data_IF_350553473949
#
_entry.id   IF_350553473949
#
_cell.length_a   1.000
_cell.length_b   1.000
_cell.length_c   1.000
_cell.angle_alpha   90.00
_cell.angle_beta   90.00
_cell.angle_gamma   90.00
#
_symmetry.space_group_name_H-M   'P 1'
#
loop_
_entity.id
_entity.type
_entity.pdbx_description
1 polymer ?
#
# COMPACT_ATOMS: atom_id res chain seq x y z
N UNK A 1 6.20 -10.62 17.02
CA UNK A 1 5.55 -11.91 16.23
C UNK A 1 6.05 -12.98 17.26
N UNK A 2 5.31 -13.91 16.35
CA UNK A 2 4.84 -15.55 17.23
C UNK A 2 6.33 -16.35 17.42
N UNK A 3 6.41 -16.97 17.73
CA UNK A 3 7.33 -18.35 18.29
C UNK A 3 7.39 -19.14 16.87
N UNK A 4 6.25 -19.63 16.35
CA UNK A 4 5.93 -20.48 15.48
C UNK A 4 5.61 -19.86 14.25
N UNK A 5 5.49 -19.88 12.98
CA UNK A 5 5.04 -19.72 11.69
C UNK A 5 3.39 -20.02 11.83
N UNK A 6 2.71 -18.88 12.18
CA UNK A 6 1.06 -19.14 12.26
C UNK A 6 0.70 -20.12 11.19
N UNK A 7 -0.26 -20.87 10.83
CA UNK A 7 -0.75 -21.70 9.98
C UNK A 7 -2.45 -20.97 9.60
N UNK A 8 -2.14 -20.45 10.43
CA UNK A 8 -4.28 -20.34 10.11
C UNK A 8 -4.30 -19.01 10.94
N UNK A 9 -5.19 -17.77 9.99
CA UNK A 9 -5.64 -16.69 10.73
C UNK A 9 -5.91 -16.28 12.21
N UNK A 10 -6.53 -17.31 12.32
CA UNK A 10 -6.96 -17.45 13.87
C UNK A 10 -5.61 -17.20 15.07
N UNK A 11 -4.55 -17.43 14.27
CA UNK A 11 -3.46 -17.43 15.25
C UNK A 11 -2.32 -16.13 15.09
N UNK A 12 -2.71 -15.77 13.52
CA UNK A 12 -2.23 -14.43 13.26
C UNK A 12 -1.69 -13.79 14.37
N UNK A 13 -1.03 -12.37 14.79
CA UNK A 13 -0.73 -11.63 14.84
C UNK A 13 0.00 -10.46 14.25
N UNK A 14 -0.11 -9.24 14.89
CA UNK A 14 -0.09 -8.17 13.28
C UNK A 14 2.00 -8.19 13.16
N UNK A 15 2.15 -8.62 14.10
CA UNK A 15 3.56 -8.43 14.23
C UNK A 15 3.94 -9.89 13.42
N UNK A 16 3.40 -10.73 12.49
CA UNK A 16 3.54 -11.82 11.93
C UNK A 16 3.40 -11.60 10.75
N UNK A 17 2.91 -10.32 10.02
CA UNK A 17 2.62 -9.65 8.84
C UNK A 17 3.84 -9.42 8.21
N UNK A 18 4.61 -9.72 7.35
CA UNK A 18 5.52 -9.40 6.80
C UNK A 18 5.24 -8.64 5.46
N UNK A 19 3.85 -8.61 4.73
CA UNK A 19 4.03 -7.87 3.22
C UNK A 19 2.73 -7.59 3.50
N UNK A 20 2.67 -6.47 3.07
CA UNK A 20 0.96 -5.74 3.08
C UNK A 20 1.02 -4.98 1.45
N UNK A 21 0.15 -5.06 0.51
CA UNK A 21 -0.28 -5.13 -0.47
C UNK A 21 -1.64 -4.50 -0.98
N UNK A 22 -2.04 -3.74 -1.87
CA UNK A 22 -3.41 -3.14 -2.09
C UNK A 22 -3.69 -3.74 -3.58
N UNK A 23 -4.87 -3.13 -3.96
CA UNK A 23 -5.51 -3.19 -5.35
C UNK A 23 -6.81 -2.40 -5.57
N UNK A 24 -6.94 -1.55 -5.93
CA UNK A 24 -8.26 -0.51 -5.94
C UNK A 24 -8.43 0.74 -7.10
N UNK A 25 -8.43 1.70 -6.86
CA UNK A 25 -8.69 2.84 -7.93
C UNK A 25 -8.08 3.83 -7.49
N UNK A 26 -8.59 5.38 -7.46
CA UNK A 26 -8.04 6.49 -7.24
C UNK A 26 -7.39 6.99 -5.54
N UNK A 27 -8.67 5.95 -5.16
CA UNK A 27 -8.18 6.47 -3.48
C UNK A 27 -7.31 5.44 -3.01
N UNK A 28 -7.13 4.06 -3.61
CA UNK A 28 -6.24 3.01 -3.08
C UNK A 28 -4.49 3.76 -3.75
N UNK A 29 -4.76 4.53 -5.00
CA UNK A 29 -3.25 4.81 -5.49
C UNK A 29 -3.30 6.95 -4.63
N UNK A 30 -4.23 6.78 -4.22
CA UNK A 30 -3.89 8.38 -3.24
C UNK A 30 -4.27 9.78 -4.10
N UNK A 31 -4.74 9.62 -4.76
CA UNK A 31 -5.24 10.61 -5.44
C UNK A 31 -5.97 11.94 -4.78
N UNK A 32 -5.22 13.03 -5.12
CA UNK A 32 -5.53 14.48 -4.47
C UNK A 32 -5.34 14.12 -2.95
N UNK A 33 -4.98 13.21 -1.87
CA UNK A 33 -4.79 12.70 -0.52
C UNK A 33 -3.76 14.37 0.05
N UNK A 34 -2.98 14.43 -0.58
CA UNK A 34 -2.00 15.58 -0.20
C UNK A 34 -2.20 16.99 -0.63
N UNK A 35 -3.78 16.86 -1.30
CA UNK A 35 -4.33 18.45 -2.10
C UNK A 35 -4.35 19.45 -0.96
N UNK A 36 -4.12 20.99 -1.18
CA UNK A 36 -4.63 21.69 0.07
C UNK A 36 -4.92 23.07 -0.61
N UNK A 37 -5.71 23.34 0.02
CA UNK A 37 -7.34 24.79 -0.32
C UNK A 37 -8.17 23.94 -1.48
N UNK A 38 -7.77 24.80 -2.27
CA UNK A 38 -8.71 24.48 -3.50
C UNK A 38 -8.12 24.17 -5.15
N UNK A 39 -6.80 23.41 -4.67
CA UNK A 39 -6.11 22.89 -5.90
C UNK A 39 -6.76 21.77 -6.56
N UNK A 40 -7.75 21.86 -7.83
CA UNK A 40 -8.33 20.83 -8.44
C UNK A 40 -7.36 20.00 -8.81
N UNK A 41 -5.83 21.06 -9.58
CA UNK A 41 -4.96 20.35 -10.30
C UNK A 41 -4.70 18.88 -8.93
N UNK A 42 -4.58 19.64 -7.88
CA UNK A 42 -3.48 18.47 -7.04
C UNK A 42 -4.64 16.79 -6.56
N UNK A 43 -5.93 16.96 -7.42
CA UNK A 43 -6.78 15.95 -7.08
C UNK A 43 -6.11 14.49 -8.24
N UNK A 44 -5.67 14.87 -9.19
CA UNK A 44 -4.82 14.18 -10.26
C UNK A 44 -3.95 13.56 -9.95
N UNK A 45 -3.32 14.32 -8.56
CA UNK A 45 -1.56 14.02 -8.35
C UNK A 45 -1.64 12.37 -7.24
N UNK A 46 -0.84 11.46 -7.31
CA UNK A 46 -1.47 9.99 -7.10
C UNK A 46 -0.07 10.70 -5.17
N UNK A 47 -0.70 10.55 -4.50
CA UNK A 47 0.06 10.87 -2.95
C UNK A 47 0.29 8.98 -2.27
N UNK A 48 0.60 8.57 -2.92
CA UNK A 48 0.57 6.90 -2.79
C UNK A 48 0.92 6.72 -1.07
N UNK A 49 1.97 7.64 -0.91
CA UNK A 49 2.55 7.20 0.65
C UNK A 49 1.56 7.52 1.52
N UNK A 50 0.47 8.84 1.23
CA UNK A 50 -0.48 8.95 1.99
C UNK A 50 -2.22 8.09 2.32
N UNK A 51 -2.26 7.33 1.36
CA UNK A 51 -3.07 6.34 1.58
C UNK A 51 -3.54 5.61 2.30
N UNK A 52 -5.18 5.84 3.37
CA UNK A 52 -5.14 5.03 4.15
C UNK A 52 -4.98 3.40 4.44
N UNK A 53 -4.68 3.10 3.36
CA UNK A 53 -4.94 1.44 3.12
C UNK A 53 -3.14 0.97 3.22
N UNK A 54 -2.38 1.52 2.26
CA UNK A 54 -0.94 0.66 2.18
C UNK A 54 0.08 2.12 2.41
N UNK A 55 -0.22 3.36 2.56
CA UNK A 55 0.89 4.38 2.76
C UNK A 55 1.34 4.42 4.16
N UNK A 56 2.87 5.01 3.55
CA UNK A 56 3.76 4.91 4.54
C UNK A 56 4.74 6.21 4.75
N UNK A 57 4.39 6.81 4.63
CA UNK A 57 5.16 8.45 4.22
C UNK A 57 5.60 8.46 5.51
N UNK A 58 4.45 8.42 6.61
CA UNK A 58 4.58 9.03 7.75
C UNK A 58 4.49 8.30 9.08
N UNK A 59 4.84 8.87 10.04
CA UNK A 59 4.59 7.30 11.07
C UNK A 59 3.03 7.37 11.65
N UNK A 60 2.99 6.45 12.61
CA UNK A 60 1.42 6.41 13.48
C UNK A 60 1.22 7.17 13.73
N UNK A 61 1.79 8.07 14.72
CA UNK A 61 1.30 9.10 15.32
C UNK A 61 1.11 10.38 14.45
N UNK A 62 1.65 10.80 13.22
CA UNK A 62 1.44 11.98 12.76
C UNK A 62 0.46 11.05 11.26
N UNK A 63 0.11 9.84 10.95
CA UNK A 63 -0.58 9.79 9.91
C UNK A 63 -1.15 7.84 9.98
N UNK A 64 -2.10 8.14 10.52
CA UNK A 64 -2.97 6.83 10.46
C UNK A 64 -3.23 5.48 9.06
N UNK A 65 -2.64 5.12 8.86
CA UNK A 65 -2.68 4.18 7.82
C UNK A 65 -2.58 2.49 8.32
N UNK A 66 -3.18 1.61 7.63
CA UNK A 66 -3.09 0.12 7.75
C UNK A 66 -1.41 0.07 7.95
N UNK A 67 -0.86 0.63 6.91
CA UNK A 67 0.73 -0.04 6.94
C UNK A 67 1.50 0.45 7.99
N UNK A 68 1.18 1.53 8.50
CA UNK A 68 1.50 2.59 9.89
C UNK A 68 1.48 1.66 11.13
N UNK A 69 -0.08 1.17 11.66
CA UNK A 69 -0.49 0.49 12.25
C UNK A 69 0.38 -0.81 11.88
N UNK A 70 0.38 -1.92 10.97
CA UNK A 70 1.75 -3.02 11.00
C UNK A 70 3.03 -2.23 10.96
N UNK A 71 3.76 -1.27 11.06
CA UNK A 71 4.54 -0.87 11.28
C UNK A 71 5.02 -0.80 12.35
N UNK A 72 3.84 -0.40 13.39
CA UNK A 72 4.49 0.00 14.82
C UNK A 72 4.40 -1.86 16.03
N UNK A 73 3.64 -2.96 15.13
CA UNK A 73 4.33 -4.26 15.13
C UNK A 73 4.94 -4.85 14.52
N UNK A 74 5.53 -4.92 13.62
CA UNK A 74 6.70 -5.13 12.78
C UNK A 74 7.26 -4.43 11.69
N UNK A 75 8.32 -3.34 12.45
CA UNK A 75 8.85 -1.90 11.82
C UNK A 75 9.34 -3.03 10.52
N UNK A 76 9.97 -4.10 10.08
CA UNK A 76 9.78 -4.83 8.84
C UNK A 76 8.95 -5.00 7.67
N UNK A 77 8.01 -4.79 8.24
CA UNK A 77 6.78 -5.18 6.92
C UNK A 77 7.06 -4.54 5.80
N UNK A 78 7.23 -5.13 4.74
CA UNK A 78 7.48 -4.28 3.37
C UNK A 78 5.99 -4.58 2.33
N UNK A 79 5.88 -3.23 1.21
CA UNK A 79 5.42 -3.29 0.43
C UNK A 79 4.36 -2.24 0.53
N UNK A 80 4.25 -1.60 1.63
CA UNK A 80 3.83 0.05 1.78
C UNK A 80 4.58 1.10 0.66
N UNK A 81 3.31 1.85 0.27
CA UNK A 81 3.65 2.72 -0.69
C UNK A 81 4.17 4.27 0.31
N UNK A 82 5.14 4.70 -0.63
CA UNK A 82 5.77 5.83 -0.08
C UNK A 82 6.11 7.19 -1.55
N UNK A 83 5.58 8.55 -1.00
CA UNK A 83 5.83 9.74 -1.81
C UNK A 83 4.76 9.85 -2.64
N UNK A 84 4.43 10.47 -4.42
CA UNK A 84 3.54 10.81 -5.28
C UNK A 84 4.40 9.84 -6.07
N UNK A 85 3.69 8.45 -6.92
CA UNK A 85 3.72 8.10 -8.35
C UNK A 85 3.20 7.40 -8.96
N UNK A 86 2.77 7.19 -10.02
CA UNK A 86 2.13 5.88 -10.56
C UNK A 86 2.40 4.24 -10.52
N UNK A 87 1.28 3.73 -10.34
CA UNK A 87 1.41 2.13 -10.03
C UNK A 87 2.42 1.24 -10.20
N UNK A 88 3.03 2.04 -11.41
CA UNK A 88 4.30 1.52 -12.33
C UNK A 88 5.69 1.99 -11.77
N UNK A 89 6.17 2.60 -11.10
CA UNK A 89 7.11 3.21 -10.39
C UNK A 89 7.13 2.59 -9.24
N UNK A 90 8.13 1.40 -9.01
CA UNK A 90 8.56 0.77 -7.87
C UNK A 90 8.75 1.51 -6.82
N UNK A 91 9.43 2.33 -6.94
CA UNK A 91 10.17 3.14 -5.78
C UNK A 91 9.22 3.67 -4.95
N UNK A 92 8.21 4.19 -5.32
CA UNK A 92 6.98 4.99 -4.95
C UNK A 92 5.55 3.69 -4.50
N UNK A 93 5.40 3.20 -5.72
CA UNK A 93 4.23 2.19 -5.25
C UNK A 93 4.62 0.79 -4.85
N UNK A 94 5.52 0.66 -4.76
CA UNK A 94 5.45 -1.01 -4.22
C UNK A 94 4.87 -1.95 -4.74
N UNK A 95 3.83 -2.47 -3.80
CA UNK A 95 2.50 -3.50 -3.87
C UNK A 95 1.79 -2.58 -4.00
N UNK A 96 1.53 -1.45 -3.63
CA UNK A 96 0.04 -0.65 -4.16
C UNK A 96 0.25 -0.68 -5.56
N UNK A 97 -0.91 -1.67 -6.13
CA UNK A 97 -1.31 -1.63 -7.84
C UNK A 97 -2.54 -0.67 -7.81
N UNK A 98 -3.22 -0.12 -6.91
CA UNK A 98 -4.54 0.77 -6.90
C UNK A 98 -4.35 1.72 -8.21
N UNK A 99 -5.28 1.92 -9.72
CA UNK A 99 -5.00 2.45 -10.91
C UNK A 99 -6.22 3.44 -10.36
N UNK A 100 -6.12 4.59 -10.92
CA UNK A 100 -7.17 5.31 -11.26
C UNK A 100 -8.06 5.57 -11.92
N UNK A 101 -9.03 6.00 -11.87
CA UNK A 101 -10.15 5.04 -12.52
C UNK A 101 -10.73 3.77 -13.07
N UNK A 102 -10.03 2.55 -12.21
CA UNK A 102 -10.23 1.16 -12.18
C UNK A 102 -11.26 0.64 -11.35
N UNK A 103 -12.16 -0.20 -11.87
CA UNK A 103 -13.26 -0.67 -11.17
C UNK A 103 -13.28 -2.04 -10.99
N UNK A 104 -14.33 -2.76 -10.75
CA UNK A 104 -14.13 -4.39 -10.54
C UNK A 104 -14.12 -5.24 -11.70
N UNK A 105 -13.62 -5.04 -12.60
CA UNK A 105 -13.20 -5.55 -13.90
C UNK A 105 -11.96 -5.73 -14.02
N UNK A 106 -11.18 -4.43 -13.27
CA UNK A 106 -9.82 -4.83 -13.47
C UNK A 106 -8.63 -5.24 -12.04
N UNK A 107 -9.71 -5.76 -11.18
CA UNK A 107 -9.28 -6.34 -9.72
C UNK A 107 -8.63 -7.78 -10.22
N UNK A 108 -9.01 -8.03 -10.96
CA UNK A 108 -8.65 -9.36 -11.46
C UNK A 108 -6.78 -9.32 -12.13
N UNK A 109 -6.46 -8.16 -12.73
CA UNK A 109 -5.37 -8.02 -13.51
C UNK A 109 -4.51 -7.14 -12.48
N UNK A 110 -5.16 -6.12 -11.68
CA UNK A 110 -4.50 -5.76 -10.74
C UNK A 110 -3.95 -7.37 -9.62
N UNK A 111 -4.45 -8.09 -9.58
CA UNK A 111 -3.90 -9.20 -8.78
C UNK A 111 -2.84 -10.01 -9.36
N UNK A 112 -2.96 -10.13 -10.70
CA UNK A 112 -1.86 -11.15 -11.61
C UNK A 112 -0.93 -10.23 -11.51
N UNK A 113 -0.56 -8.73 -11.47
CA UNK A 113 0.45 -7.73 -11.58
C UNK A 113 1.00 -8.09 -10.25
N UNK A 114 0.42 -8.16 -9.26
CA UNK A 114 0.83 -8.18 -7.81
C UNK A 114 1.64 -9.65 -7.53
N UNK A 115 0.91 -10.50 -7.87
CA UNK A 115 1.48 -12.07 -8.30
C UNK A 115 2.91 -11.77 -8.84
N UNK A 116 3.09 -10.92 -9.98
CA UNK A 116 4.06 -10.95 -10.63
C UNK A 116 5.09 -10.07 -10.06
N UNK A 117 4.54 -9.45 -9.32
CA UNK A 117 5.89 -8.15 -8.91
C UNK A 117 6.10 -9.10 -7.43
N UNK A 118 5.56 -9.92 -6.67
CA UNK A 118 6.03 -10.33 -5.90
C UNK A 118 6.88 -11.65 -6.13
N UNK A 119 7.01 -12.22 -7.31
CA UNK A 119 7.88 -13.66 -8.05
C UNK A 119 9.62 -12.90 -8.30
N UNK A 120 9.22 -11.50 -8.84
CA UNK A 120 10.42 -10.92 -9.72
C UNK A 120 11.11 -9.83 -9.13
N UNK A 121 10.49 -9.13 -8.12
CA UNK A 121 11.42 -8.54 -7.01
C UNK A 121 12.25 -8.98 -6.28
N UNK A 122 13.48 -8.54 -6.11
CA UNK A 122 14.40 -9.02 -5.38
C UNK A 122 14.12 -8.87 -3.82
N UNK A 123 13.51 -8.05 -3.68
CA UNK A 123 12.88 -7.14 -2.44
C UNK A 123 11.79 -8.12 -1.85
N UNK A 124 11.10 -8.78 -2.23
CA UNK A 124 10.25 -9.89 -1.94
C UNK A 124 10.48 -11.10 -1.80
#
# INVERSE_FOLDING_TARGET
RSKTVPKSVHSLRPADIDIIAAMGDSLTAGNGAGAEGEDVLAIAIQFRGLTWSVGGDKTLDEHITVANILKKFNPNVFGYSVRTGSANVWETAHLNAGIPGAHSGDVAEQGADLVRRMKQHPEV
#
